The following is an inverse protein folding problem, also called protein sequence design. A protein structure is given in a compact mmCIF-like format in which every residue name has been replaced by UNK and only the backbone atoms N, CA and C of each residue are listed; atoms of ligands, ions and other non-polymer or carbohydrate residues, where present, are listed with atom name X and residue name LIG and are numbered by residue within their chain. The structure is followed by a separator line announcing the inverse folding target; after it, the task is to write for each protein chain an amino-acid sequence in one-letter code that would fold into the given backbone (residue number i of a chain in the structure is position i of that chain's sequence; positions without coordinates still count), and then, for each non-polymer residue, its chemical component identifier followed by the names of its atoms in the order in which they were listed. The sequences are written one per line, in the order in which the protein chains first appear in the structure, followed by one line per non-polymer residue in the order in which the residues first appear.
data_IF_043062257399
#
_entry.id   IF_043062257399
#
_cell.length_a   1.000
_cell.length_b   1.000
_cell.length_c   1.000
_cell.angle_alpha   90.00
_cell.angle_beta   90.00
_cell.angle_gamma   90.00
#
_symmetry.space_group_name_H-M   'P 1'
#
loop_
_entity.id
_entity.type
_entity.pdbx_description
1 polymer ?
#
# COMPACT_ATOMS: atom_id res chain seq x y z
N UNK A 1 -11.54 3.68 -7.07
CA UNK A 1 -10.47 4.35 -8.26
C UNK A 1 -8.66 4.22 -7.30
N UNK A 2 -8.04 4.30 -8.03
CA UNK A 2 -6.96 3.80 -7.88
C UNK A 2 -6.05 4.55 -6.50
N UNK A 3 -6.72 5.52 -5.88
CA UNK A 3 -6.73 6.48 -4.69
C UNK A 3 -6.88 5.87 -3.43
N UNK A 4 -8.02 5.02 -3.42
CA UNK A 4 -8.90 3.99 -2.21
C UNK A 4 -8.48 2.53 -2.79
N UNK A 5 -7.94 2.49 -2.85
CA UNK A 5 -6.76 1.26 -3.16
C UNK A 5 -5.45 1.14 -2.52
N UNK A 6 -4.82 2.82 -2.80
CA UNK A 6 -3.38 2.98 -1.98
C UNK A 6 -3.97 3.23 -0.65
N UNK A 7 -5.07 3.97 -0.56
CA UNK A 7 -5.71 4.54 0.98
C UNK A 7 -5.84 2.99 1.51
N UNK A 8 -6.61 1.95 1.24
CA UNK A 8 -6.73 0.74 1.95
C UNK A 8 -5.57 0.00 1.96
N UNK A 9 -4.61 0.25 1.63
CA UNK A 9 -3.43 -0.74 1.84
C UNK A 9 -2.60 0.32 2.90
N UNK A 10 -2.02 1.49 2.99
CA UNK A 10 -1.63 1.83 3.95
C UNK A 10 -2.23 2.13 5.20
N UNK A 11 -3.48 1.74 5.26
CA UNK A 11 -4.39 1.31 6.56
C UNK A 11 -4.10 -0.21 7.05
N UNK A 12 -3.99 -1.16 6.15
CA UNK A 12 -3.69 -2.40 6.62
C UNK A 12 -1.99 -2.34 6.67
N UNK A 13 -1.22 -1.70 6.31
CA UNK A 13 0.12 -1.69 6.62
C UNK A 13 0.46 -0.79 8.27
N UNK A 14 -0.77 -0.34 8.28
CA UNK A 14 -0.37 0.51 9.60
C UNK A 14 -1.11 -0.65 10.52
N UNK A 15 -2.25 -1.44 10.35
CA UNK A 15 -2.70 -2.08 11.76
C UNK A 15 -1.66 -3.74 11.82
N UNK A 16 -1.15 -3.81 10.61
CA UNK A 16 0.00 -4.86 10.54
C UNK A 16 0.86 -4.87 11.87
N UNK A 17 1.29 -3.52 12.23
CA UNK A 17 2.45 -2.58 13.11
C UNK A 17 1.88 -2.35 14.17
N UNK A 18 0.95 -2.39 14.35
CA UNK A 18 0.15 -2.56 15.91
C UNK A 18 -0.08 -3.62 16.53
N UNK A 19 0.67 -4.13 17.38
CA UNK A 19 0.36 -5.53 18.41
C UNK A 19 -0.45 -5.75 18.27
N UNK A 20 -1.30 -6.96 18.13
CA UNK A 20 -2.50 -7.69 18.29
C UNK A 20 -3.46 -7.53 17.58
N UNK A 21 -4.17 -7.61 16.32
CA UNK A 21 -5.18 -8.69 16.79
C UNK A 21 -4.80 -9.74 15.45
N UNK A 22 -4.72 -11.04 15.69
CA UNK A 22 -4.84 -12.09 14.68
C UNK A 22 -6.13 -12.57 13.75
N UNK A 23 -6.91 -11.19 13.51
CA UNK A 23 -8.23 -11.80 12.70
C UNK A 23 -7.68 -11.87 10.98
N UNK A 24 -7.06 -13.19 10.78
CA UNK A 24 -7.50 -13.59 9.67
C UNK A 24 -8.37 -13.45 8.62
N UNK A 25 -9.33 -12.10 8.51
CA UNK A 25 -11.38 -11.58 8.66
C UNK A 25 -11.06 -10.49 7.45
N UNK A 26 -10.20 -10.29 6.91
CA UNK A 26 -10.35 -9.55 5.15
C UNK A 26 -9.49 -10.31 4.18
N UNK A 27 -9.56 -11.00 3.66
CA UNK A 27 -9.05 -11.37 2.42
C UNK A 27 -8.49 -10.53 1.35
N UNK A 28 -9.99 -9.67 1.68
CA UNK A 28 -9.81 -8.18 0.58
C UNK A 28 -8.84 -7.33 0.75
N UNK A 29 -8.61 -6.91 1.82
CA UNK A 29 -7.18 -5.92 2.43
C UNK A 29 -6.45 -6.46 2.31
N UNK A 30 -5.75 -7.65 2.42
CA UNK A 30 -4.27 -8.20 2.24
C UNK A 30 -4.23 -8.27 0.90
N UNK A 31 -5.40 -9.00 0.09
CA UNK A 31 -4.57 -8.87 -1.69
C UNK A 31 -5.12 -7.64 -1.59
N UNK A 32 -5.63 -6.59 -1.81
CA UNK A 32 -5.20 -5.48 -2.14
C UNK A 32 -4.00 -4.78 -1.83
N UNK A 33 -3.25 -4.89 -0.41
CA UNK A 33 -1.99 -4.53 -0.36
C UNK A 33 -1.21 -5.33 -1.55
N UNK A 34 -0.65 -6.47 -1.59
CA UNK A 34 -0.22 -7.37 -2.45
C UNK A 34 -0.20 -6.14 -3.61
N UNK A 35 -1.47 -6.50 -4.12
CA UNK A 35 -1.62 -5.90 -5.46
C UNK A 35 -0.91 -4.36 -5.66
N UNK A 36 -1.19 -3.38 -4.43
CA UNK A 36 -0.36 -2.15 -4.68
C UNK A 36 1.05 -1.88 -4.49
N UNK A 37 1.61 -3.32 -3.87
CA UNK A 37 3.16 -3.39 -3.78
C UNK A 37 3.85 -3.71 -5.32
N UNK A 38 2.64 -4.67 -5.56
CA UNK A 38 3.35 -5.20 -6.99
C UNK A 38 3.30 -3.93 -8.50
N UNK A 39 1.90 -2.90 -8.08
CA UNK A 39 1.99 -1.86 -8.76
C UNK A 39 2.72 -1.10 -8.98
N UNK A 40 3.43 -0.67 -7.34
CA UNK A 40 4.16 0.62 -7.16
C UNK A 40 5.68 -0.18 -7.46
N UNK A 41 6.29 -1.57 -7.33
CA UNK A 41 7.65 -1.81 -7.61
C UNK A 41 7.59 -2.56 -8.90
N UNK A 42 6.45 -2.24 -9.71
CA UNK A 42 6.86 -2.92 -10.74
C UNK A 42 7.11 -4.43 -10.99
N UNK A 43 8.63 -4.41 -12.04
CA UNK A 43 9.15 -5.47 -11.83
C UNK A 43 9.60 -6.55 -11.19
N UNK A 44 10.02 -5.01 -10.16
CA UNK A 44 10.61 -6.10 -8.94
C UNK A 44 9.52 -5.72 -7.56
N UNK A 45 8.14 -5.89 -7.78
CA UNK A 45 7.24 -6.32 -6.84
C UNK A 45 6.92 -7.48 -6.42
N UNK A 46 7.14 -8.54 -7.10
CA UNK A 46 7.38 -9.79 -6.62
C UNK A 46 8.75 -10.06 -5.64
N UNK A 47 10.13 -9.59 -5.77
CA UNK A 47 10.91 -9.37 -5.08
C UNK A 47 10.79 -9.26 -4.22
N UNK A 48 10.12 -7.89 -3.92
CA UNK A 48 9.92 -7.09 -2.75
C UNK A 48 8.94 -8.00 -1.87
N UNK A 49 7.92 -8.66 -2.51
CA UNK A 49 7.00 -9.53 -1.38
C UNK A 49 7.27 -10.72 -0.97
N UNK A 50 8.74 -11.34 -1.60
CA UNK A 50 9.29 -11.95 -1.17
C UNK A 50 10.17 -11.83 0.32
N UNK A 51 10.74 -11.02 0.15
CA UNK A 51 11.20 -10.16 0.80
C UNK A 51 10.19 -9.63 1.76
N UNK A 52 9.25 -9.08 1.71
CA UNK A 52 8.16 -9.22 3.21
C UNK A 52 7.52 -9.91 3.90
N UNK A 53 7.41 -11.11 2.78
CA UNK A 53 7.40 -12.83 3.53
C UNK A 53 8.47 -12.79 4.12
N UNK A 54 9.84 -12.69 3.96
CA UNK A 54 10.58 -13.33 5.33
C UNK A 54 11.29 -12.50 6.15
N UNK A 55 10.27 -11.43 5.89
CA UNK A 55 10.98 -9.95 7.39
C UNK A 55 10.64 -9.02 7.30
N UNK A 56 8.75 -9.26 7.65
CA UNK A 56 7.54 -8.72 7.55
C UNK A 56 7.73 -6.97 8.30
N UNK A 57 8.86 -7.72 9.72
CA UNK A 57 8.95 -6.59 10.65
C UNK A 57 9.96 -5.46 10.31
N UNK A 58 10.61 -6.13 8.97
CA UNK A 58 11.72 -4.71 8.58
C UNK A 58 11.34 -4.71 7.87
N UNK A 59 10.61 -5.20 6.36
CA UNK A 59 9.86 -4.31 5.47
C UNK A 59 8.75 -4.04 5.50
N UNK A 60 7.53 -4.07 5.97
CA UNK A 60 6.47 -3.49 6.41
C UNK A 60 6.81 -2.03 6.65
N UNK A 61 7.51 -1.47 7.66
CA UNK A 61 7.80 0.63 7.47
C UNK A 61 8.36 1.41 6.22
N UNK A 62 8.66 0.22 5.54
CA UNK A 62 9.61 0.67 3.91
C UNK A 62 8.96 0.82 3.18
N UNK A 63 7.83 -0.46 2.93
CA UNK A 63 6.54 -0.71 2.22
C UNK A 63 5.35 0.69 2.55
N UNK A 64 4.92 0.23 3.74
CA UNK A 64 3.99 1.75 4.59
C UNK A 64 4.28 3.20 4.27
N UNK A 65 6.13 3.57 4.03
CA UNK A 65 6.39 4.70 3.61
C UNK A 65 6.34 4.75 2.26
N UNK A 66 6.60 3.91 1.26
CA UNK A 66 5.96 4.22 -0.06
C UNK A 66 5.17 3.94 -0.37
N UNK A 67 4.02 3.38 -0.01
CA UNK A 67 2.33 3.26 0.18
C UNK A 67 1.76 4.82 0.49
N UNK A 68 2.26 5.49 1.09
CA UNK A 68 1.95 6.75 1.62
C UNK A 68 2.74 8.40 0.71
N UNK A 69 3.98 7.91 0.03
CA UNK A 69 4.55 9.09 -0.39
C UNK A 69 3.59 8.72 -1.89
N UNK A 70 3.05 7.46 -2.60
CA UNK A 70 2.58 6.96 -3.79
C UNK A 70 1.11 7.15 -3.66
N UNK A 71 0.33 7.34 -2.29
CA UNK A 71 -1.09 7.96 -2.20
C UNK A 71 -1.02 9.59 -2.11
N UNK A 72 -0.17 10.02 -1.84
CA UNK A 72 -0.04 11.67 -1.79
C UNK A 72 0.49 12.27 -2.98
N UNK A 73 0.96 11.34 -4.14
CA UNK A 73 1.56 11.84 -5.51
C UNK A 73 -0.09 11.62 -6.21
N UNK A 74 -1.01 10.56 -5.66
CA UNK A 74 -2.30 10.45 -6.16
C UNK A 74 -3.28 11.07 -5.86
N UNK A 75 -2.92 11.66 -5.13
CA UNK A 75 -3.75 12.91 -4.54
C UNK A 75 -3.60 14.08 -4.99
N UNK A 76 -2.63 14.18 -5.02
CA UNK A 76 -1.66 15.74 -5.49
C UNK A 76 -2.50 15.69 -7.28
N UNK A 77 -2.05 14.72 -7.84
CA UNK A 77 -2.21 14.62 -9.20
C UNK A 77 -3.95 14.74 -9.72
N UNK A 78 -4.75 13.82 -8.40
CA UNK A 78 -5.80 14.26 -8.77
C UNK A 78 -6.10 15.61 -8.84
N UNK A 79 -6.32 16.08 -7.62
CA UNK A 79 -6.40 18.03 -7.20
C UNK A 79 -5.80 18.64 -8.42
N UNK A 80 -4.70 18.32 -9.14
CA UNK A 80 -4.13 19.50 -10.14
C UNK A 80 -4.60 19.24 -11.39
N UNK A 81 -5.34 18.00 -11.81
CA UNK A 81 -6.06 17.35 -12.59
C UNK A 81 -7.49 18.35 -12.41
N UNK A 82 -8.27 17.92 -11.22
CA UNK A 82 -9.69 19.05 -10.37
C UNK A 82 -9.35 20.46 -10.96
N UNK A 83 -8.30 21.08 -10.70
CA UNK A 83 -7.91 22.48 -10.59
C UNK A 83 -7.97 22.79 -12.43
N UNK A 84 -7.09 22.37 -13.19
CA UNK A 84 -7.07 22.53 -14.32
C UNK A 84 -8.27 22.34 -15.60
N UNK A 85 -8.76 21.68 -14.86
CA UNK A 85 -10.35 21.13 -16.05
C UNK A 85 -11.16 21.90 -15.37
N UNK A 86 -11.62 22.86 -14.69
CA UNK A 86 -12.66 23.21 -13.61
C UNK A 86 -12.89 25.01 -14.16
#
# INVERSE_FOLDING_TARGET
MLVEWFKSAVIHAEEMGGGTVKNKGNNMTGRIFLRCIERLYGDQGLEILNIFDKDPQRALPVLRLRLQEKLEELIRYRQSFEKHHG
#
